data_IF_516362368612
#
_entry.id   IF_516362368612
#
_cell.length_a   1.000
_cell.length_b   1.000
_cell.length_c   1.000
_cell.angle_alpha   90.00
_cell.angle_beta   90.00
_cell.angle_gamma   90.00
#
_symmetry.space_group_name_H-M   'P 1'
#
loop_
_entity.id
_entity.type
_entity.pdbx_description
1 polymer ?
#
# COMPACT_ATOMS: atom_id res chain seq x y z
N UNK A 1 -7.97 19.45 0.27
CA UNK A 1 -7.56 19.62 -1.02
C UNK A 1 -8.48 19.32 -2.02
N UNK A 2 -8.93 19.79 -3.41
CA UNK A 2 -9.71 19.23 -3.89
C UNK A 2 -9.38 17.93 -4.16
N UNK A 3 -10.68 16.81 -4.34
CA UNK A 3 -10.34 15.26 -4.46
C UNK A 3 -9.08 15.33 -5.76
N UNK A 4 -7.87 14.56 -5.52
CA UNK A 4 -6.58 14.06 -6.30
C UNK A 4 -7.64 12.67 -7.14
N UNK A 5 -8.39 13.32 -8.19
CA UNK A 5 -8.68 12.20 -9.20
C UNK A 5 -7.50 11.27 -9.89
N UNK A 6 -6.94 10.77 -9.04
CA UNK A 6 -6.01 9.65 -9.96
C UNK A 6 -6.03 9.48 -10.89
N UNK A 7 -4.74 9.75 -11.79
CA UNK A 7 -4.82 10.02 -12.95
C UNK A 7 -4.78 8.23 -13.62
N UNK A 8 -5.34 8.43 -15.55
CA UNK A 8 -5.45 7.40 -15.51
C UNK A 8 -4.07 5.92 -15.60
N UNK A 9 -3.28 6.76 -15.39
CA UNK A 9 -1.84 5.52 -14.83
C UNK A 9 -1.86 5.20 -14.04
N UNK A 10 -2.80 5.53 -12.53
CA UNK A 10 -3.12 4.57 -11.82
C UNK A 10 -4.30 3.72 -11.21
N UNK A 11 -5.17 3.79 -12.46
CA UNK A 11 -6.24 2.78 -12.70
C UNK A 11 -5.70 1.42 -12.44
N UNK A 12 -5.08 0.77 -11.42
CA UNK A 12 -5.08 -0.39 -11.22
C UNK A 12 -5.09 -0.94 -9.79
N UNK A 13 -6.12 -2.37 -10.36
CA UNK A 13 -6.60 -3.24 -9.30
C UNK A 13 -4.99 -4.01 -8.46
N UNK A 14 -4.92 -3.86 -7.48
CA UNK A 14 -4.25 -5.02 -6.98
C UNK A 14 -5.15 -6.56 -6.82
N UNK A 15 -4.70 -7.53 -7.76
CA UNK A 15 -5.64 -8.87 -7.89
C UNK A 15 -5.78 -9.59 -6.48
N UNK A 16 -6.23 -10.75 -6.53
CA UNK A 16 -6.96 -11.10 -5.51
C UNK A 16 -5.58 -12.48 -4.88
N UNK A 17 -4.76 -13.06 -6.19
CA UNK A 17 -3.91 -13.49 -5.69
C UNK A 17 -2.57 -12.96 -4.99
N UNK A 18 -2.75 -11.30 -5.20
CA UNK A 18 -1.86 -10.69 -4.38
C UNK A 18 -1.95 -10.30 -3.19
N UNK A 19 -3.58 -9.95 -3.01
CA UNK A 19 -4.05 -9.97 -1.62
C UNK A 19 -3.93 -11.00 -0.70
N UNK A 20 -3.94 -12.60 -1.26
CA UNK A 20 -3.61 -14.02 -0.40
C UNK A 20 -2.47 -13.74 0.37
N UNK A 21 -1.31 -13.10 -0.91
CA UNK A 21 -0.12 -13.87 0.06
C UNK A 21 -0.07 -13.25 1.06
N UNK A 22 -0.55 -11.71 1.21
CA UNK A 22 -0.14 -11.09 2.20
C UNK A 22 -0.86 -10.74 3.19
N UNK A 23 -2.71 -11.69 3.26
CA UNK A 23 -3.52 -11.59 4.43
C UNK A 23 -2.88 -12.49 5.75
N UNK A 24 -1.68 -13.45 5.58
CA UNK A 24 -1.43 -13.55 6.56
C UNK A 24 -0.65 -13.02 7.52
N UNK A 25 -0.34 -11.63 7.01
CA UNK A 25 0.45 -10.37 7.78
C UNK A 25 -0.02 -9.42 7.69
N UNK A 26 -1.71 -9.48 7.68
CA UNK A 26 -2.56 -8.94 8.17
C UNK A 26 -3.36 -8.85 9.57
N UNK A 27 -3.42 -8.17 10.54
CA UNK A 27 -4.01 -8.53 11.83
C UNK A 27 -5.39 -8.38 11.89
N UNK A 28 -5.86 -9.76 11.72
CA UNK A 28 -7.29 -9.81 11.48
C UNK A 28 -8.17 -9.15 12.86
N UNK A 29 -7.76 -9.00 13.97
CA UNK A 29 -8.14 -8.33 15.10
C UNK A 29 -8.48 -6.68 14.93
N UNK A 30 -7.89 -5.87 14.02
CA UNK A 30 -7.57 -4.75 14.00
C UNK A 30 -8.44 -3.94 12.49
N UNK A 31 -9.06 -3.44 12.98
CA UNK A 31 -9.84 -2.28 11.52
C UNK A 31 -9.20 -1.79 10.74
N UNK A 32 -8.41 -2.60 9.69
CA UNK A 32 -7.84 -2.42 8.42
C UNK A 32 -8.48 -1.22 7.61
N UNK A 33 -7.25 -0.09 7.50
CA UNK A 33 -7.94 1.13 6.31
C UNK A 33 -6.98 1.54 4.96
N UNK A 34 -8.07 1.02 4.08
CA UNK A 34 -7.79 0.48 2.85
C UNK A 34 -7.78 3.04 2.10
N UNK A 35 -6.31 3.79 2.06
CA UNK A 35 -6.80 5.15 2.38
C UNK A 35 -7.45 5.31 1.07
N UNK A 36 -6.79 4.28 -0.30
CA UNK A 36 -6.99 4.30 -1.76
C UNK A 36 -7.66 3.73 -2.47
N UNK A 37 -9.18 4.19 -2.70
CA UNK A 37 -10.25 3.71 -2.92
C UNK A 37 -10.39 3.11 -4.35
N UNK A 38 -9.95 3.64 -5.20
CA UNK A 38 -9.80 3.32 -6.94
C UNK A 38 -11.39 2.94 -7.22
N UNK A 39 -12.08 1.69 -7.00
CA UNK A 39 -12.99 1.37 -7.57
C UNK A 39 -13.97 0.48 -6.54
N UNK A 40 -12.82 0.46 -5.67
CA UNK A 40 -13.95 -0.50 -4.31
C UNK A 40 -13.10 -1.97 -4.11
N UNK A 41 -12.56 -2.62 -4.87
CA UNK A 41 -12.43 -3.58 -5.48
C UNK A 41 -11.99 -4.38 -3.83
N UNK A 42 -10.23 -3.91 -3.73
CA UNK A 42 -10.04 -4.28 -2.22
C UNK A 42 -10.66 -4.03 -1.56
N UNK A 43 -11.09 -3.15 -0.75
CA UNK A 43 -12.41 -3.66 0.05
C UNK A 43 -12.93 -4.21 0.54
N UNK A 44 -13.85 -4.53 -0.78
CA UNK A 44 -14.80 -5.91 -1.19
C UNK A 44 -14.32 -7.12 -0.86
N UNK A 45 -13.03 -7.22 -1.29
CA UNK A 45 -12.38 -8.75 -1.59
C UNK A 45 -12.20 -9.06 0.11
N UNK A 46 -11.12 -8.30 0.86
CA UNK A 46 -10.83 -8.50 2.44
C UNK A 46 -11.80 -8.53 3.32
N UNK A 47 -12.92 -7.60 2.62
CA UNK A 47 -13.92 -7.92 3.77
C UNK A 47 -14.48 -9.27 3.61
N UNK A 48 -14.77 -9.93 1.99
CA UNK A 48 -15.26 -11.44 1.98
C UNK A 48 -14.43 -12.20 3.09
N UNK A 49 -12.80 -11.85 3.11
CA UNK A 49 -12.45 -12.97 3.88
C UNK A 49 -12.23 -12.44 5.22
N UNK A 50 -12.97 -11.65 5.59
CA UNK A 50 -13.32 -11.82 7.35
C UNK A 50 -12.58 -10.75 7.44
N UNK A 51 -11.74 -9.64 7.46
CA UNK A 51 -11.29 -8.28 7.52
C UNK A 51 -12.62 -7.14 8.45
N UNK A 52 -12.17 -6.45 8.99
CA UNK A 52 -12.65 -5.31 9.25
C UNK A 52 -12.40 -4.31 8.59
N UNK A 53 -12.83 -3.16 7.63
CA UNK A 53 -12.10 -2.72 6.77
C UNK A 53 -12.83 -1.18 6.72
N UNK A 54 -12.31 -0.38 6.46
CA UNK A 54 -12.50 0.68 6.23
C UNK A 54 -12.21 1.30 4.89
N UNK A 55 -13.03 1.02 4.00
CA UNK A 55 -12.45 1.48 2.68
C UNK A 55 -13.62 2.78 1.95
N UNK A 56 -13.36 3.91 2.21
CA UNK A 56 -14.25 5.05 1.64
C UNK A 56 -13.37 6.15 0.36
N UNK A 57 -13.80 7.03 0.01
CA UNK A 57 -13.64 8.15 -1.03
C UNK A 57 -12.88 9.33 -0.15
N UNK A 58 -12.84 8.84 1.25
CA UNK A 58 -12.57 10.33 2.14
C UNK A 58 -10.71 10.65 1.52
N UNK A 59 -10.65 11.81 1.67
CA UNK A 59 -8.93 12.62 1.41
C UNK A 59 -8.31 12.30 2.20
N UNK A 60 -7.28 11.62 1.78
CA UNK A 60 -5.97 10.54 2.47
C UNK A 60 -5.18 11.96 3.69
N UNK A 61 -5.39 12.93 3.07
CA UNK A 61 -4.40 13.72 3.51
C UNK A 61 -5.53 14.70 5.00
N UNK A 62 -6.82 14.98 4.95
CA UNK A 62 -7.62 15.06 5.79
C UNK A 62 -7.90 14.17 7.03
N UNK A 63 -8.01 12.30 6.30
CA UNK A 63 -8.45 11.47 7.56
C UNK A 63 -7.52 10.76 8.15
N UNK A 64 -7.83 10.19 9.48
CA UNK A 64 -6.48 9.10 9.99
C UNK A 64 -8.26 8.38 10.52
N UNK A 65 -8.13 7.22 9.70
CA UNK A 65 -9.17 5.89 10.29
C UNK A 65 -8.28 4.40 10.58
N UNK A 66 -9.30 3.56 10.67
CA UNK A 66 -8.78 2.40 11.13
C UNK A 66 -7.19 2.51 11.90
N UNK A 67 -6.86 1.08 12.37
CA UNK A 67 -6.14 1.29 13.22
C UNK A 67 -4.73 0.30 12.87
N UNK A 68 -4.72 0.12 11.74
CA UNK A 68 -3.72 -0.17 10.66
C UNK A 68 -3.71 0.09 8.89
N UNK A 69 -2.83 0.45 8.34
CA UNK A 69 -2.77 0.45 6.89
C UNK A 69 -2.25 -0.44 5.98
N UNK A 70 -3.27 -1.09 4.78
CA UNK A 70 -2.38 -2.22 3.99
C UNK A 70 -2.90 -1.99 3.02
N UNK A 71 -2.11 -1.07 1.95
CA UNK A 71 -2.56 -0.69 0.75
C UNK A 71 -1.75 -0.94 -0.60
N UNK A 72 -1.93 -0.26 -1.37
CA UNK A 72 -1.31 -0.48 -2.64
C UNK A 72 -1.86 1.09 -3.45
N UNK A 73 -0.62 2.00 -2.42
CA UNK A 73 -1.05 3.43 -3.18
C UNK A 73 -0.49 4.16 -4.29
N UNK A 74 -0.80 5.11 -4.89
CA UNK A 74 -0.61 5.71 -6.28
C UNK A 74 0.89 5.92 -6.10
N UNK A 75 1.56 5.68 -7.23
CA UNK A 75 3.30 5.67 -7.60
C UNK A 75 3.03 7.05 -8.02
N UNK A 76 2.49 7.95 -8.88
CA UNK A 76 2.59 9.01 -9.30
C UNK A 76 1.27 10.00 -9.01
N UNK A 77 1.51 11.13 -8.47
CA UNK A 77 0.10 12.19 -9.02
C UNK A 77 0.70 13.35 -9.42
N UNK A 78 -0.28 13.74 -10.69
CA UNK A 78 0.47 14.92 -11.56
C UNK A 78 0.23 15.92 -10.15
N UNK A 79 1.38 16.96 -10.26
CA UNK A 79 1.45 18.09 -9.51
C UNK A 79 1.92 17.35 -8.00
N UNK A 80 1.68 16.79 -7.74
CA UNK A 80 2.37 15.85 -6.20
C UNK A 80 4.04 14.98 -6.44
N UNK A 81 5.09 16.15 -6.10
CA UNK A 81 6.72 15.35 -5.95
C UNK A 81 7.05 14.26 -5.35
N UNK A 82 7.56 13.34 -5.52
CA UNK A 82 7.67 12.26 -4.42
C UNK A 82 6.38 11.64 -3.52
N UNK A 83 5.59 11.18 -4.19
CA UNK A 83 3.70 11.07 -3.67
C UNK A 83 4.05 10.12 -2.49
N UNK A 84 5.01 8.87 -2.80
CA UNK A 84 5.22 7.62 -2.08
C UNK A 84 6.15 8.46 -0.49
N UNK A 85 6.63 8.77 -0.81
CA UNK A 85 7.41 9.34 0.73
C UNK A 85 6.46 10.22 1.26
N UNK A 86 5.59 11.17 0.55
CA UNK A 86 4.63 12.35 1.99
C UNK A 86 3.78 10.81 2.33
N UNK A 87 3.15 9.73 1.40
CA UNK A 87 2.67 8.97 1.63
C UNK A 87 3.10 8.29 3.00
N UNK A 88 4.71 7.98 2.90
CA UNK A 88 4.58 6.75 4.22
C UNK A 88 5.19 7.82 5.22
N UNK A 89 5.42 9.34 4.86
CA UNK A 89 5.36 10.55 6.39
C UNK A 89 4.41 10.56 7.05
N UNK A 90 3.23 11.16 6.63
CA UNK A 90 1.96 11.18 6.88
C UNK A 90 1.56 9.87 7.67
N UNK A 91 1.42 8.61 7.29
CA UNK A 91 1.05 7.38 8.19
C UNK A 91 2.33 7.68 9.39
N UNK A 92 3.15 7.70 9.24
CA UNK A 92 4.12 8.02 10.26
C UNK A 92 4.11 9.15 11.33
N UNK A 93 3.61 9.76 10.93
CA UNK A 93 3.49 11.24 11.88
C UNK A 93 1.91 11.18 12.71
N UNK A 94 0.93 9.92 11.62
CA UNK A 94 -0.30 9.79 12.72
C UNK A 94 0.14 8.67 13.31
N UNK A 95 1.17 8.00 13.77
CA UNK A 95 1.74 6.69 13.91
C UNK A 95 1.08 5.49 13.75
N UNK A 96 0.64 5.48 12.54
CA UNK A 96 -0.42 4.99 12.12
C UNK A 96 0.38 3.27 11.28
N UNK A 97 0.81 2.13 11.89
CA UNK A 97 1.33 1.36 11.05
C UNK A 97 1.01 0.58 9.56
N UNK A 98 1.93 0.53 8.98
CA UNK A 98 1.14 0.52 7.52
C UNK A 98 2.20 -0.97 6.48
N UNK A 99 1.84 -1.47 5.55
CA UNK A 99 2.36 -2.52 4.86
C UNK A 99 2.14 -2.11 3.56
N UNK A 100 2.78 -1.46 2.94
CA UNK A 100 2.12 -0.78 1.26
C UNK A 100 2.93 -1.71 0.33
N UNK A 101 2.29 -1.65 -0.82
CA UNK A 101 2.43 -2.37 -1.91
C UNK A 101 3.72 -1.15 -2.96
N UNK A 102 4.78 -1.31 -3.21
CA UNK A 102 5.72 -0.22 -3.81
C UNK A 102 6.54 -0.90 -4.59
N UNK A 103 7.23 -0.17 -5.67
CA UNK A 103 8.01 -0.51 -6.63
C UNK A 103 9.08 -1.32 -6.17
N UNK A 104 9.93 -2.00 -6.37
CA UNK A 104 11.45 -2.35 -5.55
C UNK A 104 12.47 -0.95 -5.30
N UNK A 105 12.02 -0.37 -6.97
CA UNK A 105 13.44 0.75 -7.09
C UNK A 105 13.18 1.23 -6.44
N UNK A 106 11.79 1.69 -5.06
CA UNK A 106 11.96 2.38 -4.20
C UNK A 106 13.12 2.44 -3.10
N UNK A 107 13.67 1.39 -2.49
CA UNK A 107 14.58 1.34 -1.68
C UNK A 107 15.78 1.41 -1.98
N UNK A 108 16.24 1.65 -3.38
CA UNK A 108 17.46 2.89 -3.81
C UNK A 108 17.11 4.05 -3.96
N UNK A 109 16.21 4.41 -3.44
CA UNK A 109 16.14 6.03 -3.59
C UNK A 109 16.62 6.60 -2.04
N UNK A 110 17.41 8.10 -2.38
CA UNK A 110 17.90 8.66 -1.14
C UNK A 110 16.84 9.07 -0.09
N UNK A 111 15.82 9.51 -0.49
CA UNK A 111 14.34 9.64 0.37
C UNK A 111 14.02 8.24 1.20
N UNK A 112 14.09 6.97 0.72
CA UNK A 112 13.73 5.79 1.63
C UNK A 112 14.89 5.65 2.15
N UNK A 113 16.51 5.56 1.50
CA UNK A 113 17.55 5.74 3.13
C UNK A 113 17.78 6.62 4.05
N UNK A 114 16.98 8.22 3.97
CA UNK A 114 16.72 9.02 5.18
C UNK A 114 15.51 8.69 5.86
N UNK A 115 14.50 8.28 5.45
CA UNK A 115 13.44 8.15 6.39
C UNK A 115 13.48 6.80 7.11
N UNK A 116 13.96 5.52 6.62
CA UNK A 116 14.32 4.28 7.23
C UNK A 116 15.56 5.18 8.09
N UNK A 117 16.53 5.56 7.73
CA UNK A 117 17.44 5.51 8.95
C UNK A 117 16.64 6.62 10.05
N UNK A 118 15.89 7.68 10.20
CA UNK A 118 15.07 8.44 11.11
C UNK A 118 14.24 7.72 11.94
N UNK A 119 13.34 6.64 11.29
CA UNK A 119 12.02 5.74 11.59
C UNK A 119 12.96 4.45 12.21
N UNK A 120 13.93 4.24 11.89
CA UNK A 120 14.37 3.07 12.77
C UNK A 120 14.46 1.71 12.12
N UNK A 121 14.11 1.99 10.81
CA UNK A 121 14.28 1.03 10.09
C UNK A 121 12.55 0.47 9.29
N UNK A 122 12.40 -0.14 8.17
CA UNK A 122 11.43 -1.15 8.13
C UNK A 122 11.34 -2.60 7.48
N UNK A 123 10.11 -3.21 7.89
CA UNK A 123 10.50 -4.28 7.49
C UNK A 123 10.05 -4.87 6.46
N UNK A 124 10.36 -5.92 5.38
CA UNK A 124 10.44 -5.90 3.81
C UNK A 124 9.37 -7.74 3.43
N UNK A 125 8.38 -7.52 3.30
CA UNK A 125 7.44 -8.46 2.20
C UNK A 125 7.72 -8.87 0.92
N UNK A 126 8.82 -9.75 0.41
CA UNK A 126 9.44 -9.56 -0.77
C UNK A 126 9.03 -11.07 -1.43
N UNK A 127 8.07 -10.74 -2.71
CA UNK A 127 7.48 -11.89 -3.51
C UNK A 127 8.72 -12.33 -4.47
N UNK A 128 8.62 -13.54 -4.53
CA UNK A 128 9.09 -14.46 -5.26
C UNK A 128 9.16 -13.81 -6.61
N UNK A 129 8.00 -13.53 -7.29
CA UNK A 129 7.53 -13.58 -8.87
C UNK A 129 7.22 -12.05 -8.83
N UNK A 130 7.00 -11.52 -10.30
CA UNK A 130 6.87 -10.29 -10.48
C UNK A 130 5.07 -10.23 -10.44
N UNK A 131 4.48 -9.55 -9.98
CA UNK A 131 2.91 -9.48 -9.63
C UNK A 131 2.51 -8.50 -11.05
N UNK A 132 1.62 -9.47 -11.87
CA UNK A 132 0.44 -8.64 -12.58
C UNK A 132 -0.80 -7.91 -12.53
N UNK A 133 -1.00 -6.84 -12.85
CA UNK A 133 -1.75 -6.02 -12.31
C UNK A 133 -3.18 -5.98 -14.01
N UNK A 134 -4.28 -5.67 -12.69
CA UNK A 134 -5.73 -5.63 -13.32
C UNK A 134 -6.01 -4.39 -13.84
N UNK A 135 -6.45 -3.41 -14.51
CA UNK A 135 -7.24 -2.20 -15.19
C UNK A 135 -8.50 -2.90 -14.37
N UNK A 136 -8.88 -1.66 -13.68
CA UNK A 136 -10.07 -1.67 -13.17
C UNK A 136 -10.81 -1.91 -14.53
N UNK A 137 -10.85 -2.07 -15.54
CA UNK A 137 -11.65 -2.32 -16.63
C UNK A 137 -11.73 -3.87 -17.03
N UNK A 138 -10.87 -4.30 -16.22
CA UNK A 138 -10.50 -5.73 -16.39
C UNK A 138 -9.61 -6.32 -17.19
N UNK A 139 -8.59 -5.78 -17.64
CA UNK A 139 -7.46 -5.92 -18.35
C UNK A 139 -6.44 -6.67 -18.15
N UNK A 140 -5.94 -7.51 -17.79
CA UNK A 140 -4.96 -7.94 -17.09
C UNK A 140 -3.40 -7.11 -18.32
N UNK A 141 -2.19 -6.98 -17.28
CA UNK A 141 -1.53 -6.72 -18.16
C UNK A 141 -0.01 -6.32 -17.20
N UNK A 142 0.91 -7.06 -18.11
CA UNK A 142 1.93 -7.49 -17.33
C UNK A 142 2.81 -5.80 -16.69
N UNK A 143 3.36 -6.49 -15.45
CA UNK A 143 4.00 -5.03 -14.56
C UNK A 143 5.13 -4.93 -15.43
N UNK A 144 5.84 -3.94 -15.64
CA UNK A 144 7.36 -3.94 -16.28
C UNK A 144 8.35 -3.73 -15.12
N UNK A 145 7.82 -3.55 -13.51
CA UNK A 145 8.59 -3.55 -12.78
C UNK A 145 8.07 -4.50 -11.54
N UNK A 146 9.06 -4.87 -10.32
CA UNK A 146 8.85 -5.65 -9.81
C UNK A 146 8.49 -4.71 -8.14
N UNK A 147 7.82 -5.27 -7.58
CA UNK A 147 6.52 -4.83 -6.57
C UNK A 147 7.23 -5.22 -5.26
N UNK A 148 7.48 -5.01 -4.43
CA UNK A 148 7.41 -5.54 -2.46
C UNK A 148 6.63 -4.57 -1.84
N UNK A 149 6.20 -5.28 -0.48
CA UNK A 149 5.03 -4.82 0.33
C UNK A 149 6.48 -4.25 1.52
N UNK A 150 6.40 -2.74 1.68
CA UNK A 150 7.22 -1.97 2.75
C UNK A 150 6.46 -2.00 3.70
N UNK A 151 6.83 -2.55 5.33
CA UNK A 151 5.69 -2.49 6.45
C UNK A 151 6.38 -1.53 7.70
N UNK A 152 5.85 -0.75 8.31
CA UNK A 152 6.19 -0.03 9.44
C UNK A 152 6.06 0.02 10.64
N UNK A 153 6.02 -0.17 11.37
CA UNK A 153 5.29 -0.80 13.09
C UNK A 153 4.29 -1.82 13.17
N UNK A 154 4.78 -2.87 12.02
CA UNK A 154 3.78 -3.80 12.02
C UNK A 154 4.11 -5.26 12.82
N UNK A 155 5.21 -5.25 13.19
CA UNK A 155 5.89 -5.86 14.24
C UNK A 155 6.08 -7.44 13.68
N UNK A 156 6.55 -7.57 12.55
CA UNK A 156 6.44 -9.03 11.87
C UNK A 156 7.43 -9.84 12.08
N UNK A 157 7.38 -11.33 12.48
CA UNK A 157 8.02 -11.77 13.34
C UNK A 157 10.06 -11.48 12.67
N UNK A 158 10.11 -11.43 11.21
CA UNK A 158 11.09 -10.83 10.57
C UNK A 158 11.64 -9.50 9.65
N UNK A 159 12.78 -9.38 9.83
CA UNK A 159 12.76 -7.74 8.45
C UNK A 159 12.74 -8.16 7.59
N UNK A 160 13.67 -9.54 7.19
CA UNK A 160 12.80 -9.70 5.69
C UNK A 160 11.63 -11.02 5.44
N UNK A 161 10.97 -11.22 4.62
CA UNK A 161 9.95 -12.41 4.29
C UNK A 161 9.82 -12.45 2.88
N UNK A 162 10.22 -13.63 2.59
CA UNK A 162 10.23 -13.65 0.95
C UNK A 162 8.77 -14.99 0.69
N UNK A 163 7.85 -14.77 0.09
CA UNK A 163 6.83 -14.74 -0.11
C UNK A 163 6.30 -15.76 -1.63
#
# INVERSE_FOLDING_TARGET
MPHTKWTDDNNWNTPAYVWNKIIPYIPKEKTIWLPFYNDGYAGKYLTEKGFDIIHNDNDFWESDEGAVVCDNPPYKIKGIVKIKLKIMERLISLNKPFCLLLPSTSLQTKYFKELSDRVGGFQLIIPREKYDYEKVEGVRTKCLFYTLWICWNMKLEKDFTLI
#
